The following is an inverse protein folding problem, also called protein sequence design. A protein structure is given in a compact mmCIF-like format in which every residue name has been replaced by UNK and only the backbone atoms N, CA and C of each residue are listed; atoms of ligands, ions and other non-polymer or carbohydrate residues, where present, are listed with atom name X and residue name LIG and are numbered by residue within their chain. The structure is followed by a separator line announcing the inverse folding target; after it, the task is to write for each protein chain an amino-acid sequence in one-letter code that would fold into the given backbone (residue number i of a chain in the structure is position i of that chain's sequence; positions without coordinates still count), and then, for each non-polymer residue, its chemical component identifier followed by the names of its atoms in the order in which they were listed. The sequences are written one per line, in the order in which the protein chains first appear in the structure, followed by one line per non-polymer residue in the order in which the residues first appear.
data_IF_603162112856
#
_entry.id   IF_603162112856
#
_cell.length_a   1.000
_cell.length_b   1.000
_cell.length_c   1.000
_cell.angle_alpha   90.00
_cell.angle_beta   90.00
_cell.angle_gamma   90.00
#
_symmetry.space_group_name_H-M   'P 1'
#
loop_
_entity.id
_entity.type
_entity.pdbx_description
1 polymer ?
#
# COMPACT_ATOMS: atom_id res chain seq x y z
N UNK A 1 -4.18 -5.12 -14.42
CA UNK A 1 -3.62 -5.76 -13.04
C UNK A 1 -2.89 -6.46 -13.73
N UNK A 2 -2.66 -7.23 -14.96
CA UNK A 2 -2.05 -8.12 -15.62
C UNK A 2 -0.56 -7.61 -16.21
N UNK A 3 -0.79 -6.36 -16.57
CA UNK A 3 0.17 -5.56 -17.55
C UNK A 3 0.99 -5.04 -16.20
N UNK A 4 0.14 -4.80 -14.87
CA UNK A 4 0.87 -3.95 -13.53
C UNK A 4 1.62 -4.94 -13.03
N UNK A 5 1.28 -6.18 -12.45
CA UNK A 5 1.81 -7.08 -11.70
C UNK A 5 3.28 -7.56 -13.06
N UNK A 6 3.45 -7.83 -14.55
CA UNK A 6 4.24 -8.26 -15.53
C UNK A 6 5.31 -7.17 -14.70
N UNK A 7 4.97 -5.51 -14.97
CA UNK A 7 6.17 -4.76 -14.86
C UNK A 7 6.52 -4.83 -13.15
N UNK A 8 6.09 -5.73 -12.58
CA UNK A 8 6.71 -5.82 -10.92
C UNK A 8 7.56 -7.04 -11.14
N UNK A 9 8.06 -8.14 -12.01
CA UNK A 9 8.76 -9.14 -12.43
C UNK A 9 10.34 -9.15 -11.41
N UNK A 10 10.21 -10.20 -10.50
CA UNK A 10 11.45 -9.80 -9.38
C UNK A 10 11.07 -9.41 -7.92
N UNK A 11 9.69 -8.73 -7.70
CA UNK A 11 9.07 -8.90 -6.73
C UNK A 11 8.63 -10.28 -6.47
N UNK A 12 8.64 -10.75 -5.04
CA UNK A 12 8.27 -11.85 -4.58
C UNK A 12 6.57 -11.43 -4.30
N UNK A 13 5.95 -13.22 -4.51
CA UNK A 13 4.82 -13.30 -4.06
C UNK A 13 3.46 -12.52 -5.05
N UNK A 14 4.29 -11.84 -6.04
CA UNK A 14 3.00 -11.81 -6.98
C UNK A 14 1.40 -12.28 -7.14
N UNK A 15 2.02 -13.47 -7.02
CA UNK A 15 0.38 -14.17 -6.95
C UNK A 15 -0.60 -13.63 -5.72
N UNK A 16 -0.11 -13.28 -4.91
CA UNK A 16 -1.34 -12.62 -3.76
C UNK A 16 -2.12 -11.37 -4.08
N UNK A 17 -1.72 -10.97 -5.06
CA UNK A 17 -2.92 -10.05 -6.03
C UNK A 17 -4.03 -10.78 -6.35
N UNK A 18 -3.28 -12.04 -6.93
CA UNK A 18 -4.37 -12.91 -7.58
C UNK A 18 -5.14 -13.34 -6.71
N UNK A 19 -4.58 -13.97 -6.01
CA UNK A 19 -5.20 -15.10 -4.63
C UNK A 19 -6.05 -13.90 -3.81
N UNK A 20 -6.17 -12.39 -3.56
CA UNK A 20 -6.85 -11.62 -2.67
C UNK A 20 -8.21 -11.25 -3.91
N UNK A 21 -7.39 -11.12 -5.22
CA UNK A 21 -8.70 -10.56 -5.97
C UNK A 21 -9.97 -11.69 -6.52
N UNK A 22 -9.60 -13.19 -6.48
CA UNK A 22 -10.39 -14.37 -6.17
C UNK A 22 -11.52 -14.21 -5.26
N UNK A 23 -10.81 -13.23 -4.08
CA UNK A 23 -12.00 -13.05 -2.90
C UNK A 23 -12.67 -12.03 -3.04
N UNK A 24 -12.47 -11.31 -4.22
CA UNK A 24 -13.58 -9.84 -4.60
C UNK A 24 -14.91 -10.21 -4.81
N UNK A 25 -15.86 -10.09 -3.40
CA UNK A 25 -17.39 -10.41 -3.52
C UNK A 25 -18.21 -9.85 -4.16
N UNK A 26 -17.54 -8.81 -4.90
CA UNK A 26 -18.44 -7.96 -6.10
C UNK A 26 -17.42 -6.91 -6.90
N UNK A 27 -17.71 -6.77 -7.98
CA UNK A 27 -17.12 -6.03 -9.13
C UNK A 27 -16.68 -4.78 -8.50
N UNK A 28 -17.37 -3.52 -7.33
CA UNK A 28 -16.57 -2.49 -6.49
C UNK A 28 -15.18 -2.84 -6.22
N UNK A 29 -14.93 -3.99 -5.35
CA UNK A 29 -13.38 -4.33 -4.49
C UNK A 29 -12.64 -5.05 -5.66
N UNK A 30 -13.23 -5.64 -6.82
CA UNK A 30 -12.85 -6.13 -7.76
C UNK A 30 -11.55 -5.38 -8.72
N UNK A 31 -12.43 -4.04 -8.41
CA UNK A 31 -11.78 -2.40 -9.29
C UNK A 31 -10.79 -1.89 -8.21
N UNK A 32 -11.00 -1.77 -6.84
CA UNK A 32 -10.18 -1.32 -5.76
C UNK A 32 -8.97 -2.58 -5.89
N UNK A 33 -9.26 -3.69 -5.93
CA UNK A 33 -7.89 -4.69 -5.66
C UNK A 33 -6.74 -4.70 -7.22
N UNK A 34 -7.81 -4.19 -8.16
CA UNK A 34 -6.88 -3.73 -9.37
C UNK A 34 -6.12 -2.53 -9.21
N UNK A 35 -6.83 -1.52 -9.03
CA UNK A 35 -6.29 -0.45 -8.86
C UNK A 35 -5.14 -0.23 -7.67
N UNK A 36 -5.33 -0.65 -6.66
CA UNK A 36 -4.34 -1.28 -5.86
C UNK A 36 -3.10 -1.76 -6.40
N UNK A 37 -2.56 -2.83 -6.85
CA UNK A 37 -1.84 -3.35 -8.07
C UNK A 37 -1.43 -2.33 -9.03
N UNK A 38 -1.96 -1.84 -9.59
CA UNK A 38 -1.45 -0.58 -10.41
C UNK A 38 -0.51 0.51 -9.87
N UNK A 39 -0.85 0.78 -8.67
CA UNK A 39 -0.48 1.66 -7.84
C UNK A 39 0.61 1.26 -7.17
N UNK A 40 0.63 0.36 -6.76
CA UNK A 40 1.95 -0.57 -6.44
C UNK A 40 2.93 -0.51 -7.58
N UNK A 41 2.89 -1.06 -8.74
CA UNK A 41 3.54 -0.63 -9.65
C UNK A 41 4.13 0.08 -10.12
N UNK A 42 3.32 1.24 -10.19
CA UNK A 42 3.68 2.72 -9.73
C UNK A 42 4.61 3.13 -9.14
N UNK A 43 4.49 2.63 -7.85
CA UNK A 43 5.74 2.57 -6.83
C UNK A 43 6.83 2.32 -7.04
N UNK A 44 6.65 0.53 -7.25
CA UNK A 44 7.90 0.06 -7.78
C UNK A 44 8.60 0.79 -9.08
N UNK A 45 8.37 1.27 -9.72
CA UNK A 45 8.74 1.67 -10.92
C UNK A 45 9.45 3.08 -11.35
N UNK A 46 8.50 4.03 -10.17
CA UNK A 46 8.42 5.65 -10.00
C UNK A 46 9.16 6.06 -8.63
N UNK A 47 8.94 4.91 -7.69
CA UNK A 47 9.40 5.38 -6.32
C UNK A 47 11.06 4.69 -5.83
N UNK A 48 10.45 3.25 -5.83
CA UNK A 48 11.69 2.79 -5.42
C UNK A 48 11.45 1.07 -5.33
N UNK A 49 12.30 0.36 -5.85
CA UNK A 49 12.32 -1.51 -6.27
C UNK A 49 11.52 -1.60 -4.94
N UNK A 50 10.70 -2.85 -4.86
CA UNK A 50 9.92 -3.52 -3.75
C UNK A 50 10.91 -5.01 -4.38
N UNK A 51 10.63 -5.09 -2.82
CA UNK A 51 11.30 -6.49 -2.58
C UNK A 51 10.04 -7.91 -2.85
N UNK A 52 9.01 -7.48 -1.85
CA UNK A 52 7.90 -8.37 -1.75
C UNK A 52 6.47 -8.19 -1.73
N UNK A 53 5.35 -8.74 -1.94
CA UNK A 53 4.30 -8.60 -1.12
C UNK A 53 3.69 -9.44 -0.30
N UNK A 54 3.34 -9.02 0.82
CA UNK A 54 2.61 -9.36 2.03
C UNK A 54 1.28 -9.28 2.58
N UNK A 55 0.42 -10.49 3.25
CA UNK A 55 -1.07 -9.90 3.06
C UNK A 55 -1.28 -8.94 3.80
N UNK A 56 -1.67 -7.59 4.09
CA UNK A 56 -2.76 -7.07 5.02
C UNK A 56 -3.96 -6.91 5.11
N UNK A 57 -5.03 -7.24 5.67
CA UNK A 57 -6.63 -7.70 5.48
C UNK A 57 -6.74 -7.90 4.61
N UNK A 58 -7.56 -6.78 3.69
CA UNK A 58 -8.21 -7.26 2.36
C UNK A 58 -7.13 -6.80 1.40
N UNK A 59 -6.26 -6.62 1.44
CA UNK A 59 -5.33 -5.91 0.48
C UNK A 59 -4.03 -6.75 0.66
N UNK A 60 -2.81 -6.26 -0.16
CA UNK A 60 -1.86 -6.63 -0.24
C UNK A 60 -0.83 -5.10 0.49
N UNK A 61 0.36 -5.64 1.04
CA UNK A 61 1.37 -4.70 1.59
C UNK A 61 2.51 -5.00 0.72
N UNK A 62 3.73 -3.92 0.23
CA UNK A 62 4.76 -3.87 -0.04
C UNK A 62 5.70 -3.88 0.89
N UNK A 63 6.96 -4.41 0.89
CA UNK A 63 8.04 -4.10 1.25
C UNK A 63 9.38 -4.10 0.59
N UNK A 64 10.13 -2.77 0.67
CA UNK A 64 11.45 -2.84 0.25
C UNK A 64 12.55 -4.08 0.71
N UNK A 65 13.52 -3.76 0.33
CA UNK A 65 15.22 -4.94 0.50
C UNK A 65 15.38 -4.18 1.69
N UNK A 66 15.35 -3.39 2.27
CA UNK A 66 15.75 -2.92 3.60
C UNK A 66 15.05 -2.95 4.67
N UNK A 67 13.70 -3.52 4.22
CA UNK A 67 12.59 -4.04 5.53
C UNK A 67 11.49 -3.18 5.85
N UNK A 68 11.63 -1.73 4.74
CA UNK A 68 10.50 -0.74 5.29
C UNK A 68 9.36 -1.41 4.61
N UNK A 69 8.31 -1.37 5.09
CA UNK A 69 6.80 -1.18 4.87
C UNK A 69 6.41 0.12 4.09
N UNK A 70 5.53 -0.50 3.01
CA UNK A 70 4.76 0.09 1.53
C UNK A 70 3.59 0.44 1.78
N UNK A 71 2.61 0.75 1.91
CA UNK A 71 1.19 0.94 2.02
C UNK A 71 1.09 1.12 0.61
N UNK A 72 0.17 0.94 -0.56
CA UNK A 72 -0.44 1.84 -1.35
C UNK A 72 -1.83 1.78 -1.79
N UNK A 73 -2.46 2.56 -1.41
CA UNK A 73 -3.69 2.56 -1.22
C UNK A 73 -4.78 3.62 -2.58
N UNK A 74 -5.74 3.31 -2.54
CA UNK A 74 -6.37 3.62 -4.00
C UNK A 74 -7.56 4.46 -3.09
N UNK A 75 -7.64 5.47 -2.29
CA UNK A 75 -8.39 5.84 -1.49
C UNK A 75 -8.93 7.57 -2.28
N UNK A 76 -10.00 7.61 -2.16
CA UNK A 76 -10.38 9.21 -2.33
C UNK A 76 -10.29 9.94 -0.51
N UNK A 77 -10.92 9.13 0.47
CA UNK A 77 -10.53 10.11 1.87
C UNK A 77 -10.50 9.27 3.15
N UNK A 78 -9.78 9.04 3.74
CA UNK A 78 -9.87 8.23 5.08
C UNK A 78 -9.84 8.98 6.40
N UNK A 79 -10.81 8.46 7.64
CA UNK A 79 -11.12 8.97 8.62
C UNK A 79 -10.30 8.23 9.51
N UNK A 80 -10.38 8.63 10.82
CA UNK A 80 -9.37 7.98 11.87
C UNK A 80 -10.79 7.05 12.17
N UNK A 81 -10.69 6.02 12.53
CA UNK A 81 -11.41 4.49 12.87
C UNK A 81 -10.55 3.72 13.62
N UNK A 82 -10.96 2.77 14.57
CA UNK A 82 -10.19 1.88 15.43
C UNK A 82 -9.86 0.61 14.01
N UNK A 83 -10.38 0.66 13.15
CA UNK A 83 -9.71 0.02 12.02
C UNK A 83 -8.73 -0.10 11.70
N UNK A 84 -8.61 1.35 11.65
CA UNK A 84 -7.34 1.87 10.82
C UNK A 84 -6.38 2.34 12.37
N UNK A 85 -6.77 2.38 13.13
CA UNK A 85 -5.48 2.20 14.23
C UNK A 85 -5.16 1.28 14.66
N UNK A 86 -5.97 -0.03 14.64
CA UNK A 86 -5.52 -1.55 14.52
C UNK A 86 -4.36 -2.03 13.61
N UNK A 87 -4.90 -1.82 12.53
CA UNK A 87 -4.23 -2.47 10.98
C UNK A 87 -2.66 -1.45 11.44
N UNK A 88 -2.65 0.48 11.19
CA UNK A 88 -1.76 0.63 11.45
C UNK A 88 -0.99 0.69 12.75
N UNK A 89 -1.28 0.16 13.84
CA UNK A 89 -0.71 -0.02 15.15
C UNK A 89 0.22 -1.86 14.78
N UNK A 90 -0.81 -2.94 13.97
CA UNK A 90 -0.09 -4.05 14.14
C UNK A 90 0.73 -3.92 12.52
N UNK A 91 1.35 -2.76 11.97
CA UNK A 91 1.83 -2.73 10.79
C UNK A 91 3.21 -2.48 11.55
N UNK A 92 3.33 -1.48 12.26
CA UNK A 92 4.22 -0.47 13.09
C UNK A 92 5.42 -1.20 14.30
N UNK A 93 4.39 -2.77 14.91
CA UNK A 93 4.97 -3.34 15.55
C UNK A 93 5.99 -4.58 14.68
N UNK A 94 5.19 -4.57 13.28
CA UNK A 94 5.96 -5.39 12.11
C UNK A 94 7.19 -4.75 12.29
N UNK A 95 7.16 -3.18 11.74
CA UNK A 95 8.36 -2.73 10.88
C UNK A 95 9.42 -2.56 12.07
N UNK A 96 9.19 -2.57 13.38
CA UNK A 96 10.11 -2.51 14.58
C UNK A 96 10.78 -4.35 14.58
N UNK A 97 10.52 -5.26 13.83
CA UNK A 97 11.11 -6.43 13.48
C UNK A 97 11.81 -6.48 12.46
N UNK A 98 11.59 -6.02 11.18
CA UNK A 98 12.45 -6.09 9.86
C UNK A 98 13.24 -5.05 10.22
N UNK A 99 13.78 -3.89 11.04
CA UNK A 99 14.95 -3.05 11.00
C UNK A 99 14.87 -1.81 9.90
N UNK A 100 13.80 -2.24 9.67
CA UNK A 100 13.72 -1.23 8.18
C UNK A 100 13.45 0.30 8.80
N UNK A 101 13.44 1.17 7.87
CA UNK A 101 13.24 2.88 7.77
C UNK A 101 11.47 2.88 8.39
N UNK A 102 11.08 3.94 8.34
CA UNK A 102 9.69 4.33 8.99
C UNK A 102 9.04 3.77 7.57
N UNK A 103 7.58 3.55 8.15
CA UNK A 103 6.52 2.59 7.22
C UNK A 103 6.20 3.63 6.58
N UNK A 104 5.81 3.59 5.06
CA UNK A 104 5.16 4.33 4.30
C UNK A 104 3.93 4.09 3.80
N UNK A 105 2.92 5.19 4.12
CA UNK A 105 1.30 5.09 3.33
C UNK A 105 1.49 6.41 1.77
N UNK A 106 1.15 5.85 0.87
CA UNK A 106 0.81 6.61 0.09
C UNK A 106 -0.46 6.58 -0.64
N UNK A 107 -1.42 7.19 -0.90
CA UNK A 107 -2.42 7.19 -0.38
C UNK A 107 -3.14 8.13 -2.13
N UNK A 108 -3.65 8.41 -2.71
CA UNK A 108 -4.43 8.62 -3.76
C UNK A 108 -5.30 9.62 -3.55
N UNK A 109 -5.70 9.63 -2.46
CA UNK A 109 -6.51 10.97 -2.03
C UNK A 109 -6.02 11.16 -1.18
N UNK A 110 -6.96 11.79 0.05
CA UNK A 110 -6.05 12.36 1.24
C UNK A 110 -6.29 11.62 3.00
N UNK A 111 -6.15 12.33 4.43
CA UNK A 111 -7.02 11.59 5.04
C UNK A 111 -7.40 13.08 5.76
N UNK A 112 -8.69 12.45 7.00
CA UNK A 112 -9.15 13.55 7.98
C UNK A 112 -7.61 14.00 8.60
N UNK A 113 -8.00 15.40 9.20
CA UNK A 113 -6.49 15.64 9.99
C UNK A 113 -6.13 15.57 11.58
N UNK A 114 -7.62 14.78 11.88
CA UNK A 114 -7.11 13.67 12.80
C UNK A 114 -6.83 12.49 12.71
N UNK A 115 -6.87 11.69 11.60
CA UNK A 115 -6.03 10.25 11.07
C UNK A 115 -4.84 10.70 10.74
N UNK A 116 -4.26 11.51 10.22
CA UNK A 116 -3.24 12.06 9.73
C UNK A 116 -2.52 12.79 10.97
N UNK A 117 -2.79 13.01 12.16
CA UNK A 117 -1.74 13.46 13.04
C UNK A 117 -1.32 12.06 14.06
N UNK A 118 -2.86 11.11 14.24
CA UNK A 118 -2.52 9.33 14.53
C UNK A 118 -1.59 9.05 13.82
N UNK A 119 -1.29 8.52 12.74
CA UNK A 119 -0.67 8.03 11.96
C UNK A 119 0.69 8.51 11.75
N UNK A 120 1.21 9.86 12.09
CA UNK A 120 2.32 10.03 11.88
C UNK A 120 2.64 10.24 13.44
N UNK A 121 1.79 10.39 14.28
CA UNK A 121 2.16 10.25 15.57
C UNK A 121 2.49 8.87 16.18
N UNK A 122 2.02 7.57 15.12
CA UNK A 122 2.28 6.71 15.39
C UNK A 122 4.01 6.27 14.62
N UNK A 123 4.50 7.06 13.99
CA UNK A 123 6.09 6.86 13.30
C UNK A 123 5.41 6.44 11.80
N UNK A 124 4.44 6.74 11.68
CA UNK A 124 4.06 6.53 9.53
C UNK A 124 4.78 7.85 8.59
N UNK A 125 4.90 8.06 7.64
CA UNK A 125 4.99 8.65 6.68
C UNK A 125 4.40 8.62 6.03
N UNK A 126 3.30 9.86 5.64
CA UNK A 126 2.07 9.62 5.15
C UNK A 126 1.93 10.65 3.91
N UNK A 127 2.16 10.07 2.72
CA UNK A 127 2.20 10.78 1.51
C UNK A 127 0.55 11.00 0.70
N UNK A 128 -0.15 11.58 0.29
CA UNK A 128 -1.37 12.06 -0.10
C UNK A 128 -1.11 12.26 -1.35
N UNK A 129 -2.45 12.74 -2.13
CA UNK A 129 -2.71 12.91 -4.14
C UNK A 129 -1.04 12.47 -4.53
N UNK A 130 -1.09 11.25 -4.27
CA UNK A 130 0.25 10.72 -4.89
C UNK A 130 0.17 10.13 -6.41
N UNK A 131 -1.18 10.30 -7.32
CA UNK A 131 -1.15 10.38 -8.48
C UNK A 131 -0.14 10.99 -9.26
N UNK A 132 0.90 11.91 -9.52
CA UNK A 132 1.59 12.06 -10.39
C UNK A 132 3.01 11.49 -10.47
N UNK A 133 3.08 10.91 -8.92
CA UNK A 133 4.19 9.71 -8.53
C UNK A 133 4.22 8.72 -9.33
N UNK A 134 3.17 8.01 -9.01
CA UNK A 134 2.98 6.74 -9.26
C UNK A 134 1.91 6.16 -10.73
N UNK A 135 1.09 7.43 -11.26
CA UNK A 135 1.17 7.12 -12.67
C UNK A 135 1.05 8.63 -13.48
N UNK A 136 2.56 8.75 -13.34
CA UNK A 136 2.65 9.79 -14.41
C UNK A 136 1.97 9.58 -16.04
N UNK A 137 1.60 11.30 -16.07
CA UNK A 137 1.16 11.30 -17.33
C UNK A 137 2.68 11.38 -18.46
N UNK A 138 2.08 10.25 -19.54
CA UNK A 138 3.14 10.33 -20.69
C UNK A 138 2.99 11.41 -21.53
#
# INVERSE_FOLDING_TARGET
MVAALDSMQGVDNLELYVKVALQAGNPVMAKILTESAVLTAGYHKHVAPLKRLAPMARLARAEKDDGTIVLVLPNDHIIWSEMVADVAGSLIEKAKISNGEEPEIWALGDFSALALSKLEGMGWKVHTNVRSQLIPRE
#
